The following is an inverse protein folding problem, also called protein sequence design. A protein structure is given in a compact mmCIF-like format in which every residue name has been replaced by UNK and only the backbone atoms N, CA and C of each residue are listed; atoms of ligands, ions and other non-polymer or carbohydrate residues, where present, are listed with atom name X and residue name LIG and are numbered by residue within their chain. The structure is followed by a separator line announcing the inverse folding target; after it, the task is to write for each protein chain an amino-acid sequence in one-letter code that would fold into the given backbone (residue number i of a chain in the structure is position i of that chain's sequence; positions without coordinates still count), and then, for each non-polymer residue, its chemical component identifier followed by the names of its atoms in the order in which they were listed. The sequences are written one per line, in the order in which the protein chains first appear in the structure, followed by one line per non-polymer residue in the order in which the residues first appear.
data_IF_193195735266
#
_entry.id   IF_193195735266
#
_cell.length_a   1.000
_cell.length_b   1.000
_cell.length_c   1.000
_cell.angle_alpha   90.00
_cell.angle_beta   90.00
_cell.angle_gamma   90.00
#
_symmetry.space_group_name_H-M   'P 1'
#
loop_
_entity.id
_entity.type
_entity.pdbx_description
1 polymer ?
#
# COMPACT_ATOMS: atom_id res chain seq x y z
N UNK A 1 -17.82 -32.86 68.15
CA UNK A 1 -17.58 -33.44 66.91
C UNK A 1 -17.73 -32.71 65.52
N UNK A 2 -16.79 -31.38 65.00
CA UNK A 2 -17.02 -30.39 64.04
C UNK A 2 -16.78 -31.35 62.92
N UNK A 3 -18.04 -30.65 62.33
CA UNK A 3 -17.82 -31.22 60.53
C UNK A 3 -17.22 -30.27 59.82
N UNK A 4 -15.55 -30.36 59.05
CA UNK A 4 -15.21 -29.67 57.79
C UNK A 4 -16.46 -29.39 56.86
N UNK A 5 -16.97 -28.07 56.56
CA UNK A 5 -17.08 -28.01 54.62
C UNK A 5 -16.10 -28.27 54.24
N UNK A 6 -15.97 -29.02 53.51
CA UNK A 6 -14.42 -29.01 52.06
C UNK A 6 -15.52 -27.55 51.05
N UNK A 7 -14.80 -26.17 50.63
CA UNK A 7 -15.26 -25.23 49.56
C UNK A 7 -14.95 -26.18 48.07
N UNK A 8 -15.54 -26.50 47.49
CA UNK A 8 -15.15 -27.08 45.75
C UNK A 8 -14.91 -25.77 45.47
N UNK A 9 -13.74 -25.23 44.83
CA UNK A 9 -13.75 -23.90 43.75
C UNK A 9 -13.56 -24.93 42.70
N UNK A 10 -14.56 -24.33 41.82
CA UNK A 10 -15.08 -24.88 40.84
C UNK A 10 -14.25 -23.39 39.67
N UNK A 11 -13.35 -24.17 39.03
CA UNK A 11 -12.11 -23.30 38.26
C UNK A 11 -13.19 -23.55 36.67
N UNK A 12 -14.09 -22.58 36.28
CA UNK A 12 -14.84 -22.41 34.90
C UNK A 12 -13.44 -22.13 33.87
N UNK A 13 -13.44 -22.91 33.06
CA UNK A 13 -12.60 -22.94 31.64
C UNK A 13 -13.34 -22.29 30.70
N UNK A 14 -12.82 -21.06 30.96
CA UNK A 14 -13.73 -20.77 29.58
C UNK A 14 -12.75 -20.99 28.14
N UNK A 15 -13.44 -21.60 27.21
CA UNK A 15 -12.94 -22.21 26.55
C UNK A 15 -13.29 -21.01 25.20
N UNK A 16 -11.86 -19.89 24.66
CA UNK A 16 -12.09 -19.25 23.63
C UNK A 16 -12.35 -19.67 22.48
N UNK A 17 -13.50 -19.88 21.72
CA UNK A 17 -13.54 -20.41 20.38
C UNK A 17 -12.97 -19.24 19.51
N UNK A 18 -11.88 -19.11 19.17
CA UNK A 18 -11.26 -18.58 18.22
C UNK A 18 -11.67 -18.47 16.41
N UNK A 19 -13.17 -17.81 16.61
CA UNK A 19 -13.73 -17.74 15.11
C UNK A 19 -12.83 -17.44 14.17
N UNK A 20 -11.64 -18.35 13.41
CA UNK A 20 -11.20 -18.24 11.99
C UNK A 20 -12.16 -17.52 11.48
N UNK A 21 -12.38 -16.68 10.24
CA UNK A 21 -13.86 -16.62 9.49
C UNK A 21 -13.20 -17.40 8.16
N UNK A 22 -14.08 -18.18 7.60
CA UNK A 22 -13.84 -19.09 6.78
C UNK A 22 -13.51 -18.15 5.58
N UNK A 23 -12.64 -19.12 4.40
CA UNK A 23 -11.84 -18.60 3.79
C UNK A 23 -13.12 -18.16 2.96
N UNK A 24 -13.34 -17.42 2.29
CA UNK A 24 -14.18 -17.37 0.86
C UNK A 24 -13.45 -18.06 -0.04
N UNK A 25 -14.03 -18.65 -0.49
CA UNK A 25 -13.40 -19.29 -2.03
C UNK A 25 -14.54 -18.56 -2.97
N UNK A 26 -13.66 -17.84 -4.12
CA UNK A 26 -15.03 -17.75 -5.39
C UNK A 26 -14.36 -18.78 -6.51
N UNK A 27 -16.05 -19.04 -7.21
CA UNK A 27 -15.53 -19.69 -8.33
C UNK A 27 -14.94 -19.41 -9.61
N UNK A 28 -14.90 -18.03 -9.42
CA UNK A 28 -14.38 -17.91 -10.99
C UNK A 28 -13.64 -15.81 -10.14
N UNK A 29 -13.34 -15.26 -11.40
CA UNK A 29 -12.59 -13.87 -10.84
C UNK A 29 -13.99 -12.86 -11.12
N UNK A 30 -14.62 -13.12 -11.95
CA UNK A 30 -16.53 -12.49 -12.01
C UNK A 30 -17.18 -12.27 -10.39
N UNK A 31 -16.39 -13.20 -9.69
CA UNK A 31 -17.28 -13.24 -8.40
C UNK A 31 -16.32 -12.37 -7.52
N UNK A 32 -15.55 -11.47 -7.40
CA UNK A 32 -14.62 -11.47 -6.23
C UNK A 32 -15.41 -9.65 -6.01
N UNK A 33 -15.67 -9.31 -4.70
CA UNK A 33 -15.68 -8.10 -4.86
C UNK A 33 -15.46 -7.12 -5.52
N UNK A 34 -16.63 -6.41 -5.56
CA UNK A 34 -15.87 -5.45 -6.33
C UNK A 34 -16.02 -4.20 -5.63
N UNK A 35 -15.27 -3.27 -5.19
CA UNK A 35 -14.96 -2.10 -4.71
C UNK A 35 -15.27 -1.09 -5.30
N UNK A 36 -16.39 0.04 -5.04
CA UNK A 36 -16.93 1.32 -5.59
C UNK A 36 -16.15 2.32 -5.26
N UNK A 37 -15.29 2.90 -6.53
CA UNK A 37 -14.61 3.73 -6.07
C UNK A 37 -13.03 3.89 -6.20
N UNK A 38 -12.35 5.17 -6.15
CA UNK A 38 -10.91 5.22 -6.02
C UNK A 38 -10.57 4.38 -4.71
N UNK A 39 -9.00 3.44 -5.01
CA UNK A 39 -8.80 2.96 -3.36
C UNK A 39 -7.37 3.99 -3.23
N UNK A 40 -7.74 4.18 -2.18
CA UNK A 40 -6.19 5.03 -1.15
C UNK A 40 -5.31 4.07 -1.26
N UNK A 41 -4.27 3.60 -1.32
CA UNK A 41 -3.73 2.20 -0.36
C UNK A 41 -2.97 2.98 0.57
N UNK A 42 -2.74 4.30 1.05
CA UNK A 42 -1.83 4.81 2.00
C UNK A 42 -2.24 6.53 1.99
N UNK A 43 -3.24 6.47 3.16
CA UNK A 43 -3.24 8.23 3.77
C UNK A 43 -2.41 8.61 5.07
N UNK A 44 -1.43 9.40 4.53
CA UNK A 44 -0.77 10.04 5.97
C UNK A 44 -1.22 11.17 6.42
N UNK A 45 -1.37 11.23 7.64
CA UNK A 45 -1.37 12.78 8.15
C UNK A 45 0.24 12.05 9.60
N UNK A 46 0.79 13.44 9.93
CA UNK A 46 1.85 13.32 10.94
C UNK A 46 1.17 12.57 12.29
N UNK A 47 0.24 12.20 13.05
CA UNK A 47 -0.32 11.29 13.81
C UNK A 47 -0.54 9.99 13.49
N UNK A 48 -0.80 9.58 12.37
CA UNK A 48 -1.46 8.17 12.07
C UNK A 48 -1.26 8.16 10.59
N UNK A 49 -0.92 6.61 9.99
CA UNK A 49 -0.85 6.42 8.49
C UNK A 49 -2.14 5.07 8.55
N UNK A 50 -2.88 5.34 7.80
CA UNK A 50 -3.59 4.14 7.64
C UNK A 50 -3.44 4.13 5.88
N UNK A 51 -3.50 2.45 5.99
CA UNK A 51 -3.03 1.28 4.99
C UNK A 51 -4.28 0.44 4.55
N UNK A 52 -4.74 -0.01 3.47
CA UNK A 52 -5.69 -0.02 2.40
C UNK A 52 -5.32 -1.01 1.35
N UNK A 53 -5.11 -2.32 1.60
CA UNK A 53 -5.19 -3.03 0.12
C UNK A 53 -6.59 -3.89 -0.23
N UNK A 54 -6.90 -3.98 -1.82
CA UNK A 54 -7.61 -4.66 -2.10
C UNK A 54 -6.97 -5.92 -2.20
N UNK A 55 -7.21 -6.83 -1.12
CA UNK A 55 -6.46 -8.63 -1.91
C UNK A 55 -7.67 -9.65 -1.67
N UNK A 56 -9.09 -9.50 -2.08
CA UNK A 56 -10.20 -10.53 -1.74
C UNK A 56 -10.13 -12.07 -1.58
N UNK A 57 -8.72 -12.76 -2.60
CA UNK A 57 -8.50 -13.97 -2.13
C UNK A 57 -7.04 -14.16 -1.15
N UNK A 58 -6.88 -13.56 -0.45
CA UNK A 58 -5.61 -13.34 0.71
C UNK A 58 -6.15 -14.52 2.31
N UNK A 59 -5.40 -15.16 2.49
CA UNK A 59 -5.67 -15.49 3.81
C UNK A 59 -5.72 -14.97 4.71
N UNK A 60 -4.45 -14.04 4.21
CA UNK A 60 -3.60 -12.87 5.37
C UNK A 60 -3.02 -11.76 4.72
N UNK A 61 -3.02 -10.61 5.18
CA UNK A 61 -1.73 -9.88 4.83
C UNK A 61 -1.20 -9.08 5.95
N UNK A 62 0.26 -8.69 5.37
CA UNK A 62 0.86 -7.54 6.19
C UNK A 62 1.26 -6.17 5.64
N UNK A 63 1.54 -5.50 5.94
CA UNK A 63 2.25 -4.24 6.13
C UNK A 63 3.79 -4.57 6.87
N UNK A 64 4.28 -4.17 5.99
CA UNK A 64 6.17 -4.22 6.02
C UNK A 64 6.54 -2.80 6.12
N UNK A 65 7.27 -2.21 6.71
CA UNK A 65 7.71 -1.03 7.27
C UNK A 65 9.57 -1.24 6.98
N UNK A 66 10.05 -0.04 5.93
CA UNK A 66 11.62 0.15 5.64
C UNK A 66 12.22 1.51 5.82
N UNK A 67 12.91 1.59 6.55
CA UNK A 67 13.90 3.09 6.56
C UNK A 67 14.53 3.67 5.55
N UNK A 68 14.79 2.95 4.02
CA UNK A 68 15.20 3.07 2.98
C UNK A 68 14.60 2.59 1.84
N UNK A 69 14.52 3.15 0.70
CA UNK A 69 13.50 2.65 -0.68
C UNK A 69 14.09 1.64 -1.07
N UNK A 70 15.22 0.97 -0.68
CA UNK A 70 15.78 -0.14 -1.06
C UNK A 70 16.97 -0.76 -0.07
N UNK A 71 17.64 -2.10 -0.17
CA UNK A 71 18.27 -2.90 0.88
C UNK A 71 17.80 -2.98 2.12
N UNK A 72 18.42 -3.42 2.74
CA UNK A 72 17.96 -3.80 4.48
C UNK A 72 16.82 -4.52 4.29
N UNK A 73 16.19 -4.86 5.76
CA UNK A 73 15.31 -5.50 6.51
C UNK A 73 14.05 -4.80 6.78
N UNK A 74 12.82 -5.47 6.68
CA UNK A 74 11.21 -4.52 7.49
C UNK A 74 12.27 -4.38 8.68
N UNK A 75 11.79 -3.22 9.21
CA UNK A 75 11.94 -3.05 10.78
C UNK A 75 10.43 -3.11 11.68
N UNK A 76 9.72 -3.51 10.47
CA UNK A 76 8.35 -3.29 11.72
C UNK A 76 7.34 -4.27 10.72
N UNK A 77 7.04 -5.44 11.19
CA UNK A 77 5.90 -6.23 10.24
C UNK A 77 4.75 -6.30 11.22
N UNK A 78 3.37 -5.71 10.53
CA UNK A 78 2.05 -5.99 10.89
C UNK A 78 1.00 -6.62 10.29
N UNK A 79 0.38 -7.20 11.19
CA UNK A 79 -1.14 -7.82 10.15
C UNK A 79 -1.78 -7.10 9.96
N UNK A 80 -2.36 -7.01 9.41
CA UNK A 80 -3.33 -6.43 8.11
C UNK A 80 -5.01 -7.04 9.02
N UNK A 81 -5.96 -6.53 9.00
CA UNK A 81 -7.17 -7.07 9.11
C UNK A 81 -7.99 -7.14 8.08
N UNK A 82 -8.94 -8.04 7.64
CA UNK A 82 -9.79 -7.92 6.86
C UNK A 82 -10.94 -6.87 6.88
N UNK A 83 -11.46 -6.86 5.97
CA UNK A 83 -12.40 -5.43 5.90
C UNK A 83 -13.60 -5.60 4.72
N UNK A 84 -14.62 -4.95 4.45
CA UNK A 84 -15.85 -4.82 3.73
C UNK A 84 -14.79 -5.24 1.88
N UNK A 85 -15.64 -5.51 1.22
CA UNK A 85 -15.24 -5.67 -0.21
C UNK A 85 -13.90 -6.09 -0.89
N UNK A 86 -13.61 -6.98 0.03
CA UNK A 86 -12.07 -7.87 0.18
C UNK A 86 -11.05 -7.14 0.06
N UNK A 87 -11.58 -6.18 0.94
CA UNK A 87 -9.90 -5.30 1.80
C UNK A 87 -9.60 -5.62 2.77
N UNK A 88 -8.50 -5.27 2.88
CA UNK A 88 -7.51 -5.08 4.66
C UNK A 88 -6.93 -3.89 4.72
N UNK A 89 -6.99 -3.54 6.05
CA UNK A 89 -6.80 -2.24 6.49
C UNK A 89 -5.85 -2.68 8.23
N UNK A 90 -5.25 -1.47 8.20
CA UNK A 90 -4.04 -1.45 9.23
C UNK A 90 -3.91 -0.14 9.45
N UNK A 91 -4.09 0.47 10.58
CA UNK A 91 -3.28 1.97 10.69
C UNK A 91 -2.35 1.89 11.74
N UNK A 92 -1.12 2.72 11.68
CA UNK A 92 -0.04 2.84 12.36
C UNK A 92 0.01 4.58 12.89
N UNK A 93 -0.19 4.32 14.15
CA UNK A 93 -0.72 5.92 14.80
C UNK A 93 1.04 6.47 15.04
N UNK A 94 2.02 6.45 14.29
CA UNK A 94 3.49 6.91 14.16
C UNK A 94 3.32 8.46 13.16
N UNK A 95 4.34 9.12 13.07
CA UNK A 95 4.44 9.55 12.19
C UNK A 95 5.54 8.69 11.41
N UNK A 96 5.50 8.89 10.14
CA UNK A 96 6.11 7.35 8.98
C UNK A 96 6.66 8.38 8.05
N UNK A 97 6.20 9.88 7.92
CA UNK A 97 7.01 10.39 6.61
C UNK A 97 8.44 10.02 5.95
N UNK A 98 8.29 10.18 5.05
CA UNK A 98 10.42 9.45 4.36
C UNK A 98 10.22 7.87 4.66
N UNK A 99 9.67 7.38 5.17
CA UNK A 99 9.92 5.64 5.04
C UNK A 99 9.10 4.91 4.30
N UNK A 100 9.44 3.58 4.42
CA UNK A 100 8.74 3.27 3.19
C UNK A 100 7.96 1.79 3.43
N UNK A 101 7.53 1.23 2.13
CA UNK A 101 6.19 0.19 2.96
C UNK A 101 6.42 -0.94 2.10
N UNK A 102 5.94 -1.90 1.99
CA UNK A 102 5.25 -2.96 1.19
C UNK A 102 4.39 -3.99 1.92
N UNK A 103 3.37 -4.17 0.84
CA UNK A 103 2.09 -5.43 1.02
C UNK A 103 2.92 -6.70 1.36
N UNK A 104 2.97 -7.73 1.62
CA UNK A 104 2.94 -9.14 1.29
C UNK A 104 1.80 -10.12 1.68
N UNK A 105 1.13 -10.64 0.44
CA UNK A 105 -0.28 -11.64 0.75
C UNK A 105 0.30 -12.90 1.02
N UNK A 106 -0.69 -13.72 1.90
CA UNK A 106 -0.48 -14.99 1.89
C UNK A 106 -2.01 -15.75 1.04
N UNK A 107 -1.51 -16.73 0.19
CA UNK A 107 -2.92 -17.22 -0.33
C UNK A 107 -2.56 -18.89 -0.38
N UNK A 108 -3.45 -19.52 -0.42
CA UNK A 108 -3.36 -21.12 -0.23
C UNK A 108 -2.03 -21.17 1.11
N UNK A 109 -1.85 -20.50 1.76
CA UNK A 109 -0.80 -21.61 2.85
C UNK A 109 0.67 -20.60 2.32
N UNK A 110 1.11 -20.19 1.64
CA UNK A 110 2.12 -19.33 0.71
C UNK A 110 2.07 -17.70 0.96
N UNK A 111 3.18 -17.15 1.32
CA UNK A 111 3.53 -16.13 1.46
C UNK A 111 4.15 -15.71 0.24
N UNK A 112 3.45 -14.78 -0.96
CA UNK A 112 3.76 -14.21 -2.06
C UNK A 112 5.35 -13.06 -1.57
N UNK A 113 5.48 -12.60 -3.00
CA UNK A 113 6.59 -11.66 -2.87
C UNK A 113 5.64 -10.05 -2.24
N UNK A 114 6.65 -9.65 -1.60
CA UNK A 114 6.69 -8.36 -1.30
C UNK A 114 6.52 -7.42 -2.62
N UNK A 115 5.23 -6.35 -2.18
CA UNK A 115 4.59 -5.84 -3.39
C UNK A 115 4.53 -4.17 -2.80
N UNK A 116 4.56 -3.04 -3.57
CA UNK A 116 4.30 -2.02 -2.95
C UNK A 116 2.78 -1.47 -3.24
N UNK A 117 2.27 -2.37 -3.72
CA UNK A 117 0.67 -2.06 -4.14
C UNK A 117 0.77 -0.90 -5.18
N UNK A 118 -0.68 -1.36 -6.24
CA UNK A 118 -0.72 -1.11 -6.88
C UNK A 118 -1.28 0.54 -7.55
N UNK A 119 -1.46 0.75 -6.28
CA UNK A 119 -1.85 2.96 -6.06
C UNK A 119 -0.69 3.29 -5.61
N UNK A 120 0.48 2.93 -5.30
CA UNK A 120 1.02 3.41 -4.61
C UNK A 120 1.56 5.06 -5.57
N UNK A 121 1.40 5.76 -4.76
CA UNK A 121 1.87 7.58 -5.37
C UNK A 121 3.23 7.97 -5.08
N UNK A 122 4.03 7.38 -4.78
CA UNK A 122 5.46 7.39 -4.86
C UNK A 122 6.29 6.47 -4.66
N UNK A 123 7.32 6.12 -5.43
CA UNK A 123 8.12 4.58 -4.94
C UNK A 123 9.68 4.92 -4.58
N UNK A 124 10.19 3.76 -4.12
CA UNK A 124 11.84 3.82 -4.03
C UNK A 124 12.66 3.11 -5.17
N UNK A 125 13.89 3.00 -4.81
CA UNK A 125 14.47 2.48 -6.50
C UNK A 125 13.34 1.45 -6.63
N UNK A 126 13.71 1.73 -8.32
CA UNK A 126 13.48 0.89 -9.23
C UNK A 126 11.56 0.48 -8.68
N UNK A 127 10.74 0.46 -8.02
CA UNK A 127 9.69 0.69 -7.65
C UNK A 127 9.76 -0.70 -6.60
N UNK A 128 10.36 -0.99 -5.94
CA UNK A 128 10.40 -2.37 -4.72
C UNK A 128 9.81 -1.99 -3.95
N UNK A 129 9.76 -0.93 -3.52
CA UNK A 129 9.18 -0.36 -2.19
C UNK A 129 7.93 0.94 -2.25
N UNK A 130 6.55 1.39 -1.69
CA UNK A 130 6.17 2.31 -1.99
C UNK A 130 7.39 3.64 -1.03
N UNK A 131 6.74 4.97 -0.72
CA UNK A 131 7.46 5.54 -0.08
C UNK A 131 6.20 6.22 0.91
N UNK A 132 6.40 6.46 2.07
CA UNK A 132 5.37 7.31 2.39
C UNK A 132 5.32 9.01 2.64
N UNK A 133 4.67 9.74 1.72
CA UNK A 133 4.97 11.22 1.70
C UNK A 133 3.72 11.83 2.04
N UNK A 134 3.84 13.10 2.06
CA UNK A 134 2.81 13.78 1.67
C UNK A 134 2.53 14.46 0.67
N UNK A 135 1.62 14.46 0.02
CA UNK A 135 1.58 14.70 -1.75
C UNK A 135 1.61 16.34 -1.40
N UNK A 136 0.74 17.21 -0.67
CA UNK A 136 0.58 18.33 -0.96
C UNK A 136 2.03 18.96 -0.61
N UNK A 137 3.18 18.10 0.56
CA UNK A 137 4.54 18.85 0.24
C UNK A 137 5.42 18.85 -0.87
N UNK A 138 5.01 18.44 -2.34
CA UNK A 138 5.46 18.01 -3.33
C UNK A 138 5.38 19.07 -4.30
N UNK A 139 4.31 19.76 -3.88
CA UNK A 139 4.26 21.01 -4.65
C UNK A 139 4.89 22.11 -4.69
N UNK A 140 4.97 22.71 -5.98
CA UNK A 140 6.02 23.74 -6.27
C UNK A 140 5.33 25.06 -5.81
N UNK A 141 6.08 25.66 -5.25
CA UNK A 141 5.81 27.06 -5.34
C UNK A 141 4.53 27.85 -6.52
N UNK A 142 3.54 28.22 -6.22
CA UNK A 142 2.80 28.96 -7.24
C UNK A 142 1.64 27.37 -7.67
N UNK A 143 2.05 26.31 -7.57
CA UNK A 143 1.15 25.35 -8.36
C UNK A 143 -0.75 25.84 -7.89
N UNK A 144 -0.52 26.01 -6.54
CA UNK A 144 -1.93 26.34 -6.47
C UNK A 144 -2.65 27.10 -7.24
N UNK A 145 -2.64 28.25 -7.82
CA UNK A 145 -2.48 29.38 -8.87
C UNK A 145 -2.65 28.57 -10.21
N UNK A 146 -1.88 27.96 -10.47
CA UNK A 146 -1.70 27.33 -12.16
C UNK A 146 -2.97 26.94 -12.34
N UNK A 147 -3.55 27.37 -13.70
CA UNK A 147 -4.41 27.25 -14.35
C UNK A 147 -3.92 26.44 -15.91
N UNK A 148 -4.49 25.65 -16.29
CA UNK A 148 -4.65 24.93 -17.60
C UNK A 148 -5.65 25.66 -17.97
N UNK A 149 -5.29 25.77 -19.33
CA UNK A 149 -6.28 26.12 -20.59
C UNK A 149 -7.43 25.15 -20.48
N UNK A 150 -8.73 25.92 -20.82
CA UNK A 150 -9.72 25.23 -20.54
C UNK A 150 -10.12 24.59 -21.80
N UNK A 151 -10.16 23.36 -21.92
CA UNK A 151 -10.53 22.60 -23.46
C UNK A 151 -11.72 22.53 -23.96
N UNK A 152 -12.60 23.12 -24.97
CA UNK A 152 -13.32 22.86 -25.37
C UNK A 152 -14.48 21.26 -25.75
N UNK A 153 -13.40 19.99 -26.24
CA UNK A 153 -13.49 18.86 -26.43
C UNK A 153 -12.37 17.94 -26.25
N UNK A 154 -12.14 17.23 -26.08
CA UNK A 154 -10.91 16.18 -25.73
C UNK A 154 -10.15 16.03 -26.93
N UNK A 155 -11.17 16.26 -28.03
CA UNK A 155 -10.44 16.21 -29.58
C UNK A 155 -9.53 16.93 -29.76
N UNK A 156 -9.50 18.28 -29.04
CA UNK A 156 -8.94 19.61 -29.51
C UNK A 156 -7.67 19.28 -28.85
N UNK A 157 -7.09 17.75 -28.21
CA UNK A 157 -6.22 17.71 -27.81
C UNK A 157 -4.99 17.58 -28.54
N UNK A 158 -3.70 17.72 -28.88
CA UNK A 158 -2.84 17.34 -29.62
C UNK A 158 -1.60 16.43 -28.71
N UNK A 159 -1.43 15.24 -28.45
CA UNK A 159 -0.66 14.05 -27.99
C UNK A 159 0.70 13.99 -28.81
N UNK A 160 1.63 14.21 -28.42
CA UNK A 160 3.03 14.03 -28.43
C UNK A 160 3.70 13.42 -27.63
N UNK A 161 4.33 12.30 -28.34
CA UNK A 161 5.10 10.73 -27.27
C UNK A 161 6.46 11.34 -28.04
N UNK A 162 7.58 11.05 -27.21
CA UNK A 162 9.20 11.32 -27.64
C UNK A 162 9.58 10.68 -26.47
N UNK A 163 11.01 9.87 -27.52
CA UNK A 163 11.59 9.12 -25.84
C UNK A 163 12.88 10.35 -26.21
N UNK A 164 13.18 10.99 -25.17
CA UNK A 164 14.47 12.29 -24.56
C UNK A 164 15.86 11.39 -25.37
N UNK A 165 16.33 9.86 -25.14
CA UNK A 165 17.28 9.40 -25.76
C UNK A 165 17.46 9.62 -27.32
N UNK A 166 16.38 9.40 -27.49
CA UNK A 166 16.16 8.56 -29.39
C UNK A 166 16.30 9.79 -29.98
N UNK A 167 15.96 11.02 -29.22
CA UNK A 167 15.76 12.64 -29.75
C UNK A 167 17.16 13.47 -30.17
N UNK A 168 18.18 12.73 -28.67
CA UNK A 168 19.33 13.47 -28.36
C UNK A 168 20.54 12.68 -28.76
N UNK A 169 20.28 11.27 -29.41
CA UNK A 169 21.27 9.80 -29.34
C UNK A 169 22.14 10.57 -30.89
N UNK A 170 21.97 11.46 -31.55
CA UNK A 170 23.03 12.08 -32.82
C UNK A 170 23.86 13.54 -31.94
N UNK A 171 25.27 12.88 -32.36
CA UNK A 171 26.06 14.02 -32.19
C UNK A 171 25.80 15.65 -32.54
N UNK A 172 25.21 15.79 -33.29
CA UNK A 172 24.47 16.95 -33.90
C UNK A 172 23.47 17.60 -32.80
N UNK A 173 22.85 16.79 -31.66
CA UNK A 173 21.82 17.33 -30.87
C UNK A 173 22.77 18.22 -29.97
N UNK A 174 23.90 18.35 -29.70
CA UNK A 174 24.89 19.16 -28.49
C UNK A 174 24.00 18.56 -27.30
N UNK A 175 23.66 17.43 -26.78
CA UNK A 175 23.48 17.30 -25.63
C UNK A 175 24.74 15.81 -24.86
N UNK A 176 25.27 16.39 -24.16
CA UNK A 176 26.41 16.09 -23.85
C UNK A 176 26.16 14.75 -22.72
N UNK A 177 24.89 14.32 -22.09
CA UNK A 177 24.63 13.31 -20.95
C UNK A 177 23.18 12.54 -21.57
N UNK A 178 23.04 11.60 -22.20
CA UNK A 178 21.90 10.85 -22.68
C UNK A 178 21.46 10.27 -22.12
N UNK A 179 21.87 10.17 -20.42
CA UNK A 179 20.91 9.26 -19.94
C UNK A 179 20.16 10.34 -18.62
N UNK A 180 18.91 9.97 -18.47
CA UNK A 180 18.34 10.63 -17.64
C UNK A 180 18.09 9.28 -16.34
N UNK A 181 18.78 8.54 -15.95
CA UNK A 181 18.94 7.58 -14.46
C UNK A 181 19.84 8.47 -13.93
N UNK A 182 21.05 9.71 -14.07
CA UNK A 182 21.66 10.15 -13.54
C UNK A 182 21.74 11.78 -13.16
N UNK A 183 20.55 11.99 -12.93
CA UNK A 183 20.12 13.72 -12.79
C UNK A 183 19.91 13.53 -11.43
#
# INVERSE_FOLDING_TARGET
MKLNELAIIGVAATTVVSCTPAKTEYASYELYPVRSGSLTEMEYTPAATQFTLWAPTADEVRLMLFEAGDGGHAYETISMESSEEGTWKTKVEKDLIGKFYTFNVKINDKWLGDTPGINAKAVGVNGKRAAIIDMKSTDPEGWADDKRPALASPADVILYEMHHRDMSIDPSSGIEHLSLIHI
#
